data_IF_340310117755
#
_entry.id   IF_340310117755
#
_cell.length_a   1.000
_cell.length_b   1.000
_cell.length_c   1.000
_cell.angle_alpha   90.00
_cell.angle_beta   90.00
_cell.angle_gamma   90.00
#
_symmetry.space_group_name_H-M   'P 1'
#
loop_
_entity.id
_entity.type
_entity.pdbx_description
1 polymer ?
#
# COMPACT_ATOMS: atom_id res chain seq x y z
N UNK A 1 -19.84 -1.46 -13.10
CA UNK A 1 -21.02 -1.38 -14.06
C UNK A 1 -20.40 -1.26 -15.29
N UNK A 2 -19.65 -0.08 -15.26
CA UNK A 2 -18.60 0.23 -16.40
C UNK A 2 -17.99 -0.83 -17.09
N UNK A 3 -16.94 -2.17 -16.12
CA UNK A 3 -16.40 -3.11 -16.50
C UNK A 3 -17.18 -4.15 -17.04
N UNK A 4 -18.56 -4.43 -16.14
CA UNK A 4 -19.50 -5.05 -16.78
C UNK A 4 -20.32 -4.96 -18.02
N UNK A 5 -20.46 -3.50 -18.69
CA UNK A 5 -20.32 -3.27 -20.07
C UNK A 5 -19.93 -3.49 -20.92
N UNK A 6 -18.18 -3.45 -20.55
CA UNK A 6 -17.55 -3.90 -21.61
C UNK A 6 -17.28 -5.56 -21.57
N UNK A 7 -17.64 -6.05 -20.15
CA UNK A 7 -17.91 -7.58 -20.77
C UNK A 7 -18.60 -8.31 -21.49
N UNK A 8 -19.33 -7.69 -21.60
CA UNK A 8 -20.91 -8.05 -21.91
C UNK A 8 -20.61 -7.53 -23.34
N UNK A 9 -19.27 -6.59 -24.16
CA UNK A 9 -18.99 -6.86 -25.46
C UNK A 9 -19.62 -5.12 -25.87
N UNK A 10 -19.83 -4.45 -24.76
CA UNK A 10 -20.45 -2.75 -24.96
C UNK A 10 -19.49 -2.01 -25.10
N UNK A 11 -19.40 -1.05 -26.16
CA UNK A 11 -18.47 -0.13 -26.65
C UNK A 11 -18.99 0.93 -25.82
N UNK A 12 -18.89 1.87 -24.52
CA UNK A 12 -19.50 2.65 -23.83
C UNK A 12 -18.51 3.31 -23.27
N UNK A 13 -18.50 5.16 -22.92
CA UNK A 13 -18.01 5.63 -22.54
C UNK A 13 -17.99 5.58 -21.02
N UNK A 14 -17.10 6.23 -20.15
CA UNK A 14 -17.10 5.56 -18.38
C UNK A 14 -18.06 6.79 -18.33
N UNK A 15 -18.21 8.18 -18.68
CA UNK A 15 -19.28 9.15 -18.61
C UNK A 15 -20.34 8.82 -19.09
N UNK A 16 -21.01 8.17 -19.91
CA UNK A 16 -21.98 7.69 -20.69
C UNK A 16 -22.65 7.22 -19.30
N UNK A 17 -22.04 5.27 -19.24
CA UNK A 17 -22.21 5.26 -17.83
C UNK A 17 -22.81 5.63 -16.85
N UNK A 18 -21.99 6.52 -16.28
CA UNK A 18 -22.29 7.76 -15.32
C UNK A 18 -23.41 8.43 -15.42
N UNK A 19 -23.42 8.88 -16.45
CA UNK A 19 -24.79 9.53 -16.32
C UNK A 19 -26.37 8.64 -16.78
N UNK A 20 -25.99 7.80 -17.33
CA UNK A 20 -27.29 6.92 -17.17
C UNK A 20 -27.41 6.23 -16.22
N UNK A 21 -26.45 5.84 -15.31
CA UNK A 21 -26.49 5.41 -14.21
C UNK A 21 -27.35 6.27 -12.79
N UNK A 22 -27.13 7.86 -13.02
CA UNK A 22 -27.96 9.08 -12.27
C UNK A 22 -28.94 8.93 -12.88
N UNK A 23 -29.47 8.72 -13.94
CA UNK A 23 -30.89 8.73 -14.44
C UNK A 23 -31.43 7.43 -13.58
N UNK A 24 -31.15 6.30 -14.21
CA UNK A 24 -31.68 5.06 -13.82
C UNK A 24 -32.05 4.70 -12.23
N UNK A 25 -30.78 5.11 -11.41
CA UNK A 25 -31.04 5.35 -10.14
C UNK A 25 -30.02 6.51 -9.26
N UNK A 26 -31.18 7.32 -9.24
CA UNK A 26 -30.59 8.26 -8.56
C UNK A 26 -30.96 8.05 -6.72
N UNK A 27 -31.71 6.82 -6.77
CA UNK A 27 -31.74 7.02 -5.66
C UNK A 27 -30.34 5.93 -4.72
N UNK A 28 -29.49 5.08 -5.47
CA UNK A 28 -28.37 4.21 -5.52
C UNK A 28 -27.33 5.24 -5.38
N UNK A 29 -27.42 5.79 -6.76
CA UNK A 29 -26.06 7.08 -6.80
C UNK A 29 -25.92 7.59 -5.96
N UNK A 30 -27.03 8.60 -4.96
CA UNK A 30 -27.16 9.15 -3.95
C UNK A 30 -26.79 8.39 -2.97
N UNK A 31 -27.25 7.22 -2.61
CA UNK A 31 -26.85 6.33 -1.39
C UNK A 31 -25.12 6.18 -1.87
N UNK A 32 -24.86 5.99 -2.93
CA UNK A 32 -23.50 5.58 -3.10
C UNK A 32 -22.65 7.01 -2.80
N UNK A 33 -23.48 8.13 -2.88
CA UNK A 33 -22.63 9.14 -2.83
C UNK A 33 -22.54 9.78 -1.24
N UNK A 34 -23.87 9.53 -0.86
CA UNK A 34 -23.38 9.81 0.65
C UNK A 34 -22.81 8.68 1.56
N UNK A 35 -22.57 7.83 0.97
CA UNK A 35 -21.50 6.30 1.80
C UNK A 35 -19.72 7.10 0.92
N UNK A 36 -19.60 8.68 0.41
CA UNK A 36 -18.50 8.60 -0.26
C UNK A 36 -17.64 9.01 1.23
N UNK A 37 -16.91 8.36 1.72
CA UNK A 37 -15.88 8.26 3.00
C UNK A 37 -15.29 9.50 2.87
N UNK A 38 -15.65 10.71 3.55
CA UNK A 38 -15.78 12.17 3.72
C UNK A 38 -13.72 11.91 3.90
N UNK A 39 -12.71 12.94 3.22
CA UNK A 39 -11.04 12.48 2.89
C UNK A 39 -10.83 13.07 4.52
N UNK A 40 -10.34 12.19 5.50
CA UNK A 40 -10.11 12.83 6.36
C UNK A 40 -8.40 13.24 6.36
N UNK A 41 -8.13 14.54 6.88
CA UNK A 41 -6.69 15.07 6.96
C UNK A 41 -6.40 14.26 8.09
N UNK A 42 -5.26 13.84 7.70
CA UNK A 42 -4.10 13.27 8.20
C UNK A 42 -3.11 14.31 9.23
N UNK A 43 -2.74 14.23 10.46
CA UNK A 43 -2.49 15.63 10.88
C UNK A 43 -1.04 15.05 11.67
N UNK A 44 0.56 15.38 11.63
CA UNK A 44 1.45 14.30 12.46
C UNK A 44 2.29 15.79 13.44
N UNK A 45 2.57 15.20 14.47
CA UNK A 45 3.05 15.80 15.53
C UNK A 45 4.79 15.25 15.49
N UNK A 46 5.25 14.20 14.99
CA UNK A 46 6.29 13.72 14.49
C UNK A 46 6.62 12.22 15.13
N UNK A 47 7.98 11.61 14.79
CA UNK A 47 8.40 10.39 14.72
C UNK A 47 7.72 9.71 16.06
N UNK A 48 7.29 8.15 15.91
CA UNK A 48 6.83 7.35 16.94
C UNK A 48 5.45 7.86 17.50
N UNK A 49 4.62 8.66 16.84
CA UNK A 49 3.35 9.30 17.25
C UNK A 49 2.28 8.59 16.46
N UNK A 50 2.45 7.55 15.22
CA UNK A 50 1.42 6.75 15.15
C UNK A 50 2.32 5.62 14.54
N UNK A 51 1.67 4.47 14.13
CA UNK A 51 2.72 3.27 12.63
C UNK A 51 1.22 2.76 12.10
N UNK A 52 1.08 2.66 10.87
CA UNK A 52 0.70 2.38 9.85
C UNK A 52 1.26 0.44 9.77
N UNK A 53 0.08 -0.20 9.99
CA UNK A 53 0.48 -1.58 9.15
C UNK A 53 -0.41 -2.03 8.48
N UNK A 54 0.42 -2.83 7.79
CA UNK A 54 -0.68 -3.08 6.54
C UNK A 54 0.05 -4.18 5.77
N UNK A 55 -0.51 -5.42 4.77
CA UNK A 55 -0.32 -6.68 4.90
C UNK A 55 -0.36 -6.17 2.97
N UNK A 56 0.60 -6.96 2.44
CA UNK A 56 0.70 -7.10 1.07
C UNK A 56 0.61 -8.56 0.50
N UNK A 57 -0.33 -9.16 -0.11
CA UNK A 57 -0.44 -10.02 -0.67
C UNK A 57 -0.47 -10.52 -1.80
N UNK A 58 0.17 -9.93 -2.91
CA UNK A 58 0.79 -10.08 -4.33
C UNK A 58 1.14 -11.87 -4.21
N UNK A 59 2.03 -12.07 -3.49
CA UNK A 59 3.21 -13.51 -3.61
C UNK A 59 1.92 -14.55 -2.17
N UNK A 60 1.17 -14.04 -2.01
CA UNK A 60 0.50 -15.00 -1.37
C UNK A 60 -0.18 -16.22 -1.77
N UNK A 61 -0.44 -16.18 -3.15
CA UNK A 61 -0.52 -17.58 -3.95
C UNK A 61 0.87 -18.75 -3.70
N UNK A 62 2.01 -17.97 -3.34
CA UNK A 62 3.01 -18.76 -3.76
C UNK A 62 4.22 -19.06 -2.30
N UNK A 63 2.89 -18.80 -1.48
CA UNK A 63 3.05 -19.04 0.38
C UNK A 63 3.88 -17.69 0.64
N UNK A 64 4.13 -16.80 0.14
CA UNK A 64 4.86 -15.30 0.39
C UNK A 64 3.70 -14.38 1.33
N UNK A 65 3.48 -14.12 2.65
CA UNK A 65 2.70 -13.08 3.19
C UNK A 65 3.95 -11.80 3.81
N UNK A 66 3.28 -10.52 3.25
CA UNK A 66 4.53 -9.60 3.29
C UNK A 66 4.36 -8.59 4.54
N UNK A 67 4.52 -8.36 5.38
CA UNK A 67 3.68 -7.20 6.24
C UNK A 67 5.12 -5.94 6.35
N UNK A 68 4.11 -4.58 6.36
CA UNK A 68 4.65 -3.51 6.01
C UNK A 68 4.30 -2.47 7.58
N UNK A 69 5.17 -2.04 7.90
CA UNK A 69 5.09 -1.24 8.74
C UNK A 69 5.37 0.43 8.09
N UNK A 70 4.82 1.28 8.66
CA UNK A 70 4.86 2.76 8.28
C UNK A 70 5.08 3.47 9.56
N UNK A 71 6.04 4.10 9.91
CA UNK A 71 5.71 5.68 10.94
C UNK A 71 5.41 6.53 9.58
N UNK A 72 4.11 7.05 9.66
CA UNK A 72 3.66 7.88 8.83
C UNK A 72 3.63 8.60 10.34
N UNK A 73 3.72 10.19 10.85
CA UNK A 73 3.77 10.45 12.49
C UNK A 73 2.26 11.07 11.85
N UNK A 74 1.14 10.23 11.17
CA UNK A 74 -0.06 11.03 11.69
C UNK A 74 -1.09 10.34 12.34
N UNK A 75 -2.16 10.88 13.14
CA UNK A 75 -3.33 10.52 13.94
C UNK A 75 -4.16 9.74 13.18
N UNK A 76 -3.94 8.29 13.50
CA UNK A 76 -5.04 8.01 15.34
C UNK A 76 -4.55 6.20 15.09
N UNK A 77 -4.10 5.85 16.49
CA UNK A 77 -3.48 5.03 16.71
C UNK A 77 -4.14 3.32 15.96
N UNK A 78 -5.10 3.48 15.96
CA UNK A 78 -5.83 2.04 15.52
C UNK A 78 -6.89 2.49 14.41
N UNK A 79 -7.13 2.65 12.94
CA UNK A 79 -8.22 2.59 12.04
C UNK A 79 -8.22 1.76 11.39
N UNK A 80 -10.00 1.14 11.61
CA UNK A 80 -10.64 0.08 10.65
C UNK A 80 -11.59 0.87 9.50
N UNK A 81 -11.03 0.95 8.21
CA UNK A 81 -11.17 1.51 7.08
C UNK A 81 -10.37 1.32 5.87
N UNK A 82 -10.86 1.25 4.80
CA UNK A 82 -10.73 0.90 3.22
C UNK A 82 -9.58 1.69 3.08
N UNK A 83 -8.59 1.08 2.14
CA UNK A 83 -7.43 1.33 2.32
C UNK A 83 -6.85 2.91 1.08
N UNK A 84 -7.63 3.04 0.72
CA UNK A 84 -8.21 4.47 -0.19
C UNK A 84 -7.57 5.65 0.60
N UNK A 85 -7.76 5.66 1.76
CA UNK A 85 -7.01 6.65 2.66
C UNK A 85 -5.54 6.53 3.03
N UNK A 86 -4.55 5.13 3.19
CA UNK A 86 -3.78 5.93 3.21
C UNK A 86 -2.33 5.73 2.25
N UNK A 87 -2.56 6.66 1.47
CA UNK A 87 -1.77 7.54 0.53
C UNK A 87 -0.11 6.88 0.70
N UNK A 88 0.36 6.75 1.71
CA UNK A 88 1.95 6.53 1.88
C UNK A 88 2.19 5.41 2.09
N UNK A 89 1.48 4.36 2.22
CA UNK A 89 1.61 3.10 2.50
C UNK A 89 1.29 2.49 1.17
N UNK A 90 0.60 3.04 0.50
CA UNK A 90 -0.15 2.61 -1.35
C UNK A 90 0.99 3.20 -1.84
N UNK A 91 2.00 4.15 -1.35
CA UNK A 91 2.98 4.84 -2.28
C UNK A 91 4.17 3.83 -2.22
N UNK A 92 4.40 3.53 -0.77
CA UNK A 92 6.00 2.10 -0.68
C UNK A 92 5.21 0.90 -1.11
N UNK A 93 3.71 0.43 -1.27
CA UNK A 93 3.36 -0.69 -1.78
C UNK A 93 3.48 -0.61 -2.98
N UNK A 94 3.80 0.57 -4.14
CA UNK A 94 4.35 0.86 -5.07
C UNK A 94 5.75 0.84 -5.50
N UNK A 95 6.18 1.42 -4.59
CA UNK A 95 7.70 1.41 -4.30
C UNK A 95 8.53 -0.44 -4.35
N UNK A 96 8.00 -1.05 -3.29
CA UNK A 96 8.13 -2.23 -2.95
C UNK A 96 8.03 -3.13 -4.07
N UNK A 97 6.87 -3.16 -4.54
CA UNK A 97 6.45 -4.09 -6.34
C UNK A 97 7.27 -3.54 -7.28
N UNK A 98 8.04 -2.58 -7.51
CA UNK A 98 8.86 -1.88 -8.48
C UNK A 98 10.39 -2.34 -7.75
N UNK A 99 10.42 -2.51 -6.53
CA UNK A 99 11.69 -2.64 -6.07
C UNK A 99 12.48 -3.98 -6.13
N UNK A 100 11.12 -4.90 -5.37
CA UNK A 100 11.49 -6.57 -4.67
C UNK A 100 10.50 -7.22 -5.90
N UNK A 101 9.19 -7.11 -5.09
CA UNK A 101 8.28 -7.92 -5.44
C UNK A 101 7.76 -8.25 -6.93
N UNK A 102 7.95 -7.23 -7.77
CA UNK A 102 8.30 -7.59 -9.65
C UNK A 102 8.93 -8.71 -10.03
N UNK A 103 10.32 -8.99 -9.90
CA UNK A 103 10.69 -9.89 -9.80
C UNK A 103 10.32 -11.42 -9.50
N UNK A 104 10.09 -11.20 -7.94
CA UNK A 104 9.70 -12.33 -7.43
C UNK A 104 8.29 -13.15 -7.98
N UNK A 105 7.37 -12.01 -8.69
CA UNK A 105 6.15 -12.53 -8.97
C UNK A 105 6.67 -12.91 -10.38
N UNK A 106 6.93 -12.52 -10.92
CA UNK A 106 7.69 -13.21 -12.55
C UNK A 106 7.80 -14.37 -12.51
N UNK A 107 9.37 -14.94 -11.83
CA UNK A 107 9.77 -15.63 -11.26
C UNK A 107 8.84 -16.95 -10.89
N UNK A 108 8.12 -16.59 -10.51
CA UNK A 108 7.20 -17.90 -9.33
C UNK A 108 6.00 -17.74 -10.73
N UNK A 109 5.41 -16.84 -11.54
CA UNK A 109 4.60 -16.89 -12.64
C UNK A 109 5.34 -17.86 -13.59
N UNK A 110 6.49 -17.84 -13.92
CA UNK A 110 7.20 -18.27 -14.78
C UNK A 110 7.44 -20.23 -14.20
N UNK A 111 7.60 -20.14 -12.89
CA UNK A 111 7.65 -21.70 -12.52
C UNK A 111 6.14 -22.19 -12.52
N UNK A 112 5.25 -21.71 -12.73
CA UNK A 112 3.63 -21.90 -12.43
C UNK A 112 3.82 -22.44 -13.61
N UNK A 113 3.61 -21.80 -14.88
CA UNK A 113 3.32 -21.73 -16.43
C UNK A 113 4.27 -22.56 -17.34
N UNK A 114 5.48 -23.00 -16.83
CA UNK A 114 5.94 -24.14 -16.92
C UNK A 114 5.67 -25.40 -15.96
N UNK A 115 4.39 -25.73 -15.61
CA UNK A 115 4.26 -26.84 -14.68
C UNK A 115 5.79 -27.22 -13.58
N UNK A 116 6.11 -26.87 -13.03
CA UNK A 116 6.91 -26.91 -12.12
C UNK A 116 6.45 -26.18 -10.40
N UNK A 117 5.19 -25.68 -10.55
CA UNK A 117 4.65 -25.67 -9.43
C UNK A 117 3.14 -25.60 -9.47
N UNK A 118 2.44 -26.05 -8.86
CA UNK A 118 1.20 -26.41 -8.90
C UNK A 118 0.36 -25.82 -7.51
N UNK A 119 0.68 -25.14 -6.52
CA UNK A 119 0.15 -24.29 -4.96
C UNK A 119 -0.01 -24.98 -4.52
N UNK A 120 0.29 -26.58 -4.60
CA UNK A 120 0.51 -27.26 -3.72
C UNK A 120 1.55 -26.71 -2.02
N UNK A 121 0.74 -28.09 -1.18
CA UNK A 121 1.84 -27.63 0.06
C UNK A 121 3.02 -27.65 -0.05
N UNK A 122 3.39 -28.87 -1.07
CA UNK A 122 4.95 -28.99 -1.22
C UNK A 122 5.65 -28.15 -1.78
N UNK A 123 4.98 -27.52 -2.64
CA UNK A 123 5.46 -26.33 -3.78
C UNK A 123 6.27 -25.15 -2.72
N UNK A 124 4.63 -24.96 -1.51
CA UNK A 124 5.03 -23.86 -1.27
C UNK A 124 6.01 -23.50 -0.32
N UNK A 125 6.49 -24.97 0.34
CA UNK A 125 7.29 -25.34 1.34
C UNK A 125 8.65 -25.72 1.05
N UNK A 126 9.05 -25.77 -0.19
CA UNK A 126 9.78 -25.75 -1.20
C UNK A 126 10.34 -24.22 -1.23
N UNK A 127 9.58 -23.55 -2.22
CA UNK A 127 9.75 -22.06 -2.42
C UNK A 127 9.88 -21.15 -1.18
N UNK A 128 9.54 -21.46 0.19
CA UNK A 128 9.09 -20.89 1.16
C UNK A 128 10.81 -21.36 1.94
N UNK A 129 11.38 -22.56 1.59
CA UNK A 129 13.02 -23.38 2.33
C UNK A 129 13.72 -22.20 1.35
N UNK A 130 13.80 -22.01 -0.19
CA UNK A 130 14.60 -21.91 -1.03
C UNK A 130 14.58 -20.06 -1.37
N UNK A 131 13.68 -19.32 -0.82
CA UNK A 131 13.30 -18.07 -1.22
C UNK A 131 12.85 -17.21 -0.13
N UNK A 132 12.93 -17.63 1.03
CA UNK A 132 12.29 -16.82 2.13
C UNK A 132 13.65 -15.83 2.33
N UNK A 133 14.52 -16.41 2.63
CA UNK A 133 15.72 -15.80 2.88
C UNK A 133 16.13 -14.57 2.52
N UNK A 134 16.19 -15.12 0.85
CA UNK A 134 16.31 -13.93 0.08
C UNK A 134 15.78 -12.99 -0.59
N UNK A 135 14.27 -13.36 -0.67
CA UNK A 135 12.88 -12.42 -0.38
C UNK A 135 13.31 -11.55 0.73
N UNK A 136 13.70 -12.37 2.10
CA UNK A 136 13.97 -11.08 3.74
C UNK A 136 15.21 -10.51 3.24
N UNK A 137 16.05 -10.78 3.13
CA UNK A 137 16.97 -9.82 2.78
C UNK A 137 16.70 -8.37 1.60
N UNK A 138 16.32 -8.83 0.57
CA UNK A 138 15.76 -7.61 -0.24
C UNK A 138 14.77 -7.13 0.02
N UNK A 139 13.82 -7.53 0.80
CA UNK A 139 13.12 -6.73 1.19
C UNK A 139 13.67 -5.53 2.56
N UNK A 140 14.86 -5.89 3.06
CA UNK A 140 15.05 -5.34 4.32
C UNK A 140 15.98 -4.28 3.43
N UNK A 141 16.74 -4.61 2.57
CA UNK A 141 17.04 -3.49 1.13
C UNK A 141 16.64 -2.70 1.10
N UNK A 142 15.09 -2.91 0.11
CA UNK A 142 13.97 -2.10 0.08
C UNK A 142 13.64 -1.26 1.20
N UNK A 143 13.39 -1.80 2.57
CA UNK A 143 13.01 -0.39 3.33
C UNK A 143 14.49 0.24 3.79
N UNK A 144 15.97 -0.17 3.37
CA UNK A 144 16.73 0.64 3.95
C UNK A 144 16.84 1.99 2.56
N UNK A 145 16.93 1.40 1.63
CA UNK A 145 16.49 2.52 0.35
C UNK A 145 14.87 3.36 0.70
N UNK A 146 14.10 2.99 1.49
CA UNK A 146 12.92 3.69 1.05
C UNK A 146 13.36 4.86 2.67
N UNK A 147 14.10 4.26 3.73
CA UNK A 147 14.34 5.08 4.62
C UNK A 147 15.19 6.37 4.63
N UNK A 148 16.24 5.92 3.39
CA UNK A 148 17.07 6.81 2.77
C UNK A 148 16.33 7.95 2.07
N UNK A 149 15.27 7.47 0.94
CA UNK A 149 15.38 8.48 -0.21
C UNK A 149 14.19 9.88 0.44
N UNK A 150 14.65 10.87 -0.31
CA UNK A 150 14.33 12.49 -0.04
C UNK A 150 12.45 12.44 -0.01
N UNK A 151 11.77 12.56 0.72
CA UNK A 151 10.71 13.10 0.27
C UNK A 151 10.55 14.82 -0.15
N UNK A 152 10.02 14.70 -1.40
CA UNK A 152 9.89 16.71 -1.79
C UNK A 152 9.38 17.59 -0.89
N UNK A 153 9.79 18.88 -1.00
CA UNK A 153 8.48 19.48 -0.10
C UNK A 153 6.80 19.56 -0.79
N UNK A 154 5.80 19.49 -0.81
CA UNK A 154 4.80 19.43 -1.35
C UNK A 154 4.10 20.96 -0.64
N UNK A 155 3.12 21.60 -1.83
CA UNK A 155 2.01 22.26 -0.74
C UNK A 155 1.11 21.50 -0.01
N UNK A 156 1.33 21.00 0.46
CA UNK A 156 0.01 20.49 1.54
C UNK A 156 1.22 20.27 2.91
N UNK A 157 1.03 21.36 3.51
CA UNK A 157 1.83 21.94 4.81
C UNK A 157 1.91 20.22 5.64
N UNK A 158 1.16 19.13 5.32
CA UNK A 158 0.39 18.32 6.68
C UNK A 158 1.53 17.10 5.97
N UNK A 159 2.09 16.93 4.81
CA UNK A 159 3.00 15.92 4.51
C UNK A 159 4.45 16.51 4.45
N UNK A 160 5.25 16.06 5.50
CA UNK A 160 6.51 15.98 5.94
C UNK A 160 7.76 15.58 4.53
N UNK A 161 8.53 16.67 4.56
CA UNK A 161 9.86 16.90 3.94
C UNK A 161 11.13 16.70 4.19
N UNK A 162 11.66 15.53 3.72
CA UNK A 162 13.23 15.55 4.33
C UNK A 162 13.68 13.80 3.94
N UNK A 163 14.66 13.19 4.60
CA UNK A 163 15.16 12.34 4.43
C UNK A 163 14.22 11.57 5.74
N UNK A 164 13.65 10.42 5.69
CA UNK A 164 12.89 9.52 6.50
C UNK A 164 13.55 8.83 8.11
N UNK A 165 14.90 8.73 7.68
CA UNK A 165 15.91 7.93 8.68
C UNK A 165 16.17 9.31 9.49
N UNK A 166 16.48 10.51 8.79
CA UNK A 166 16.79 11.77 9.60
C UNK A 166 15.62 12.36 10.43
N UNK A 167 14.46 12.67 9.76
CA UNK A 167 13.25 12.93 10.31
C UNK A 167 13.12 11.75 11.74
N UNK A 168 13.35 10.79 11.43
CA UNK A 168 12.96 9.79 12.81
C UNK A 168 14.24 10.02 13.86
N UNK A 169 15.61 10.36 13.27
CA UNK A 169 16.69 10.44 14.25
C UNK A 169 16.81 11.60 15.23
N UNK A 170 16.50 12.39 14.01
CA UNK A 170 16.88 14.31 14.76
C UNK A 170 15.21 15.06 14.42
N UNK A 171 14.01 14.50 15.11
CA UNK A 171 12.57 14.80 14.92
C UNK A 171 12.94 16.68 15.14
N UNK A 172 13.67 17.29 16.21
CA UNK A 172 13.86 18.67 16.45
C UNK A 172 14.66 19.91 15.47
N UNK A 173 15.00 19.11 14.47
CA UNK A 173 15.48 19.61 13.19
C UNK A 173 14.17 19.88 12.17
N UNK A 174 12.91 19.28 12.49
CA UNK A 174 12.05 19.58 12.15
C UNK A 174 11.19 20.22 12.63
N UNK A 175 11.41 20.70 13.57
CA UNK A 175 10.08 21.25 14.40
C UNK A 175 9.41 20.35 15.26
N UNK A 176 9.70 19.23 15.58
CA UNK A 176 9.06 18.11 15.97
C UNK A 176 10.26 17.57 17.31
N UNK A 177 9.65 16.15 17.97
CA UNK A 177 9.87 15.67 19.52
C UNK A 177 9.49 14.13 18.64
N UNK A 178 10.04 13.30 19.63
CA UNK A 178 9.99 11.87 19.33
C UNK A 178 8.97 11.55 20.42
N UNK A 179 7.99 10.90 20.17
CA UNK A 179 6.88 10.26 21.01
C UNK A 179 6.71 9.26 21.21
N UNK A 180 7.77 8.40 21.41
CA UNK A 180 7.99 6.84 22.31
C UNK A 180 7.82 6.82 23.54
N UNK A 181 6.86 6.54 23.87
CA UNK A 181 6.47 6.40 25.76
C UNK A 181 7.62 6.06 26.10
N UNK A 182 8.05 6.55 27.48
CA UNK A 182 8.58 6.10 28.27
C UNK A 182 7.94 5.54 29.03
N UNK A 183 8.55 3.70 28.86
CA UNK A 183 8.02 2.51 30.04
C UNK A 183 8.97 3.15 31.25
#
# INVERSE_FOLDING_TARGET
MYTKCRECGLRVRKEDVRLALKELDRRGVALRKAGRLRRRRYFSKGPNFIWHMDSYDKLKPYGFCINGSIDDGTADSYLEGASTANQRIEYWWNFLHSQCVEFWFSFFADLRDNGFFDAGFLDKAILQFCCMGLIQDELDDTAQVWNAHTIRPSKNTNVPSGRPNVMYALPQLYGTRDFLCSM
#
